data_IF_638464371357
#
_entry.id   IF_638464371357
#
_cell.length_a   1.000
_cell.length_b   1.000
_cell.length_c   1.000
_cell.angle_alpha   90.00
_cell.angle_beta   90.00
_cell.angle_gamma   90.00
#
_symmetry.space_group_name_H-M   'P 1'
#
loop_
_entity.id
_entity.type
_entity.pdbx_description
1 polymer ?
#
# COMPACT_ATOMS: atom_id res chain seq x y z
N UNK A 1 26.06 27.02 -6.19
CA UNK A 1 25.94 26.32 -6.78
C UNK A 1 24.97 25.36 -6.24
N UNK A 2 23.81 25.53 -6.27
CA UNK A 2 22.90 24.81 -5.88
C UNK A 2 22.66 23.31 -7.11
N UNK A 3 23.36 22.47 -6.42
CA UNK A 3 23.24 21.25 -6.94
C UNK A 3 21.55 20.98 -6.70
N UNK A 4 20.60 21.08 -7.89
CA UNK A 4 19.37 20.86 -7.57
C UNK A 4 19.26 18.77 -7.73
N UNK A 5 19.52 18.39 -6.70
CA UNK A 5 19.43 16.84 -6.23
C UNK A 5 17.99 16.67 -6.94
N UNK A 6 17.87 15.87 -8.03
CA UNK A 6 16.87 15.31 -8.90
C UNK A 6 15.37 15.38 -7.80
N UNK A 7 14.61 15.54 -8.05
CA UNK A 7 13.20 15.09 -7.08
C UNK A 7 13.24 13.62 -7.35
N UNK A 8 13.61 13.08 -6.13
CA UNK A 8 13.53 11.97 -5.62
C UNK A 8 12.19 11.81 -6.45
N UNK A 9 11.82 10.90 -7.65
CA UNK A 9 11.14 10.06 -8.04
C UNK A 9 10.24 9.69 -7.02
N UNK A 10 8.95 9.95 -6.50
CA UNK A 10 8.41 9.73 -5.57
C UNK A 10 7.50 8.34 -5.93
N UNK A 11 8.03 6.97 -5.20
CA UNK A 11 7.34 5.66 -5.35
C UNK A 11 6.34 5.55 -6.14
N UNK A 12 5.79 5.28 -6.80
CA UNK A 12 4.12 4.73 -7.66
C UNK A 12 3.23 4.02 -6.82
N UNK A 13 2.14 4.52 -6.05
CA UNK A 13 1.26 3.58 -5.40
C UNK A 13 0.65 2.62 -6.39
N UNK A 14 1.07 1.42 -5.59
CA UNK A 14 0.51 0.20 -6.08
C UNK A 14 -0.62 0.05 -5.54
N UNK A 15 -1.60 -0.47 -6.24
CA UNK A 15 -2.89 -1.33 -6.16
C UNK A 15 -2.55 -2.46 -6.59
N UNK A 16 -3.42 -3.89 -5.74
CA UNK A 16 -3.43 -4.99 -5.93
C UNK A 16 -4.53 -5.31 -6.94
N UNK A 17 -5.62 -4.63 -7.02
CA UNK A 17 -6.82 -5.05 -7.56
C UNK A 17 -7.23 -3.62 -8.10
N UNK A 18 -8.13 -3.71 -9.08
CA UNK A 18 -8.58 -2.77 -10.10
C UNK A 18 -9.81 -1.89 -9.41
N UNK A 19 -10.61 -1.89 -8.97
CA UNK A 19 -11.94 -1.87 -8.32
C UNK A 19 -12.21 -1.41 -6.35
N UNK A 20 -12.67 -0.18 -6.30
CA UNK A 20 -12.40 -0.86 -4.20
C UNK A 20 -13.29 -1.43 -3.76
N UNK A 21 -14.60 -1.72 -4.92
CA UNK A 21 -15.59 -2.95 -4.52
C UNK A 21 -15.24 -4.57 -3.55
N UNK A 22 -13.80 -4.47 -4.93
CA UNK A 22 -12.70 -5.64 -4.22
C UNK A 22 -12.86 -5.56 -2.51
N UNK A 23 -12.35 -4.41 -2.41
CA UNK A 23 -12.40 -4.50 -0.54
C UNK A 23 -13.28 -5.22 0.20
N UNK A 24 -14.21 -5.34 0.53
CA UNK A 24 -15.38 -5.75 0.51
C UNK A 24 -15.29 -7.86 0.97
N UNK A 25 -13.99 -8.63 -0.56
CA UNK A 25 -13.66 -9.43 0.13
C UNK A 25 -12.51 -9.71 1.45
N UNK A 26 -11.97 -8.21 1.91
CA UNK A 26 -11.19 -8.32 2.79
C UNK A 26 -11.33 -7.85 3.72
N UNK A 27 -10.53 -8.28 5.41
CA UNK A 27 -10.48 -8.04 6.35
C UNK A 27 -9.34 -7.62 7.50
N UNK A 28 -9.30 -7.36 8.25
CA UNK A 28 -8.01 -7.53 8.83
C UNK A 28 -6.79 -6.54 8.42
N UNK A 29 -7.28 -5.53 7.96
CA UNK A 29 -6.02 -4.56 7.28
C UNK A 29 -5.15 -4.17 8.44
N UNK A 30 -3.35 -3.93 7.86
CA UNK A 30 -2.80 -3.55 9.04
C UNK A 30 -1.95 -2.85 7.89
N UNK A 31 -1.00 -1.91 8.34
CA UNK A 31 -0.01 -1.60 7.25
C UNK A 31 1.43 -2.10 8.20
N UNK A 32 2.26 -2.53 7.31
CA UNK A 32 3.62 -3.20 7.71
C UNK A 32 4.70 -1.90 6.47
N UNK A 33 5.77 -2.23 7.33
CA UNK A 33 6.93 -1.48 6.56
C UNK A 33 7.66 -2.74 5.47
N UNK A 34 7.87 -1.69 4.41
CA UNK A 34 8.63 -2.86 3.47
C UNK A 34 9.59 -1.89 2.32
N UNK A 35 10.47 -2.49 2.01
CA UNK A 35 11.71 -2.09 1.10
C UNK A 35 11.44 -2.15 0.08
N UNK A 36 11.66 -1.26 -0.81
CA UNK A 36 11.36 -1.37 -2.48
C UNK A 36 12.74 -1.26 -3.01
N UNK A 37 13.06 -2.63 -3.87
CA UNK A 37 14.24 -2.16 -4.87
C UNK A 37 13.85 -1.48 -5.98
N UNK A 38 14.09 -0.17 -6.09
CA UNK A 38 14.29 0.48 -7.12
C UNK A 38 14.64 -0.13 -8.25
N UNK A 39 14.09 0.47 -9.96
CA UNK A 39 15.06 0.04 -11.17
C UNK A 39 16.59 0.66 -10.96
N UNK A 40 17.07 1.28 -10.15
CA UNK A 40 18.18 1.77 -10.58
C UNK A 40 18.95 1.09 -9.66
N UNK A 41 18.59 0.05 -8.76
CA UNK A 41 18.95 -0.80 -7.87
C UNK A 41 18.90 -0.76 -6.29
N UNK A 42 18.81 0.92 -6.52
CA UNK A 42 18.60 1.86 -5.10
C UNK A 42 17.39 1.06 -4.41
N UNK A 43 17.69 0.81 -2.81
CA UNK A 43 16.38 0.27 -1.87
C UNK A 43 15.60 1.21 -1.46
N UNK A 44 14.86 1.60 -1.63
CA UNK A 44 13.84 2.23 -1.07
C UNK A 44 12.58 2.28 0.20
N UNK A 45 12.61 2.69 1.75
CA UNK A 45 11.29 2.23 2.13
C UNK A 45 10.13 2.61 1.73
N UNK A 46 9.33 2.03 1.46
CA UNK A 46 7.62 2.38 1.45
C UNK A 46 6.74 1.31 2.42
N UNK A 47 5.63 1.33 2.57
CA UNK A 47 4.68 0.75 3.39
C UNK A 47 3.49 -0.07 2.23
N UNK A 48 3.07 -1.09 2.95
CA UNK A 48 2.18 -2.21 2.59
C UNK A 48 1.28 -2.53 3.54
N UNK A 49 -0.22 -1.76 2.68
CA UNK A 49 -1.39 -2.50 3.41
C UNK A 49 -1.24 -4.07 3.14
N UNK A 50 -1.37 -4.87 3.99
CA UNK A 50 -1.85 -6.29 3.95
C UNK A 50 -3.05 -6.51 4.97
N UNK A 51 -3.87 -7.60 4.09
CA UNK A 51 -4.93 -7.74 4.38
C UNK A 51 -5.50 -9.33 4.42
N UNK A 52 -6.64 -10.16 4.88
CA UNK A 52 -6.86 -11.39 4.79
C UNK A 52 -7.77 -11.70 3.95
N UNK A 53 -7.71 -11.72 3.23
CA UNK A 53 -8.75 -12.47 1.98
C UNK A 53 -10.08 -13.41 2.72
N UNK A 54 -11.21 -12.66 2.92
CA UNK A 54 -12.71 -13.39 3.53
C UNK A 54 -12.78 -15.26 3.24
N UNK A 55 -12.74 -15.41 2.18
CA UNK A 55 -12.84 -16.56 1.30
C UNK A 55 -11.80 -17.38 1.32
N UNK A 56 -10.75 -17.42 1.23
CA UNK A 56 -9.45 -17.84 1.13
C UNK A 56 -8.51 -17.89 2.43
N UNK A 57 -8.68 -16.99 3.18
CA UNK A 57 -8.25 -16.69 4.57
C UNK A 57 -6.44 -16.40 4.85
N UNK A 58 -6.32 -16.56 3.48
CA UNK A 58 -4.91 -15.85 2.80
C UNK A 58 -4.89 -14.20 3.20
N UNK A 59 -3.41 -14.12 4.03
CA UNK A 59 -2.73 -12.63 3.80
C UNK A 59 -2.30 -12.23 2.62
N UNK A 60 -2.05 -11.27 2.53
CA UNK A 60 -1.34 -10.68 1.51
C UNK A 60 -1.89 -8.78 1.46
N UNK A 61 -0.52 -8.13 0.20
CA UNK A 61 -0.51 -6.82 -0.18
C UNK A 61 -1.86 -6.33 -0.73
N UNK A 62 -2.49 -5.97 -0.31
CA UNK A 62 -3.58 -4.66 -0.98
C UNK A 62 -2.94 -3.54 -1.70
N UNK A 63 -2.00 -3.23 -1.09
CA UNK A 63 -1.97 -1.78 -1.81
C UNK A 63 -0.58 -1.57 -1.30
N UNK A 64 0.50 -0.66 -1.70
CA UNK A 64 1.79 0.22 -1.17
C UNK A 64 1.75 1.41 -1.37
N UNK A 65 2.79 2.35 -0.67
CA UNK A 65 2.89 3.51 -0.39
C UNK A 65 3.76 3.77 -0.27
N UNK A 66 4.85 4.84 -0.70
CA UNK A 66 6.04 5.34 -0.38
C UNK A 66 5.80 5.84 1.10
N UNK A 67 4.76 6.64 1.40
CA UNK A 67 4.03 7.64 2.35
C UNK A 67 3.57 7.07 3.62
N UNK A 68 4.18 6.43 5.24
CA UNK A 68 3.53 6.10 5.83
C UNK A 68 2.10 6.50 6.39
N UNK A 69 1.88 7.80 6.01
CA UNK A 69 0.48 8.50 6.35
C UNK A 69 -0.28 8.06 5.52
N UNK A 70 0.10 8.07 4.17
CA UNK A 70 -1.20 7.44 3.27
C UNK A 70 -1.00 6.23 3.28
N UNK A 71 -0.28 5.18 3.59
CA UNK A 71 -0.75 4.33 3.72
C UNK A 71 -1.65 3.85 5.01
N UNK A 72 -1.64 4.63 6.61
CA UNK A 72 -2.26 4.32 7.25
C UNK A 72 -4.13 5.05 6.77
N UNK A 73 -4.04 5.92 6.35
CA UNK A 73 -5.21 6.72 5.64
C UNK A 73 -5.85 5.80 4.97
N UNK A 74 -5.14 4.90 3.82
CA UNK A 74 -5.74 4.14 2.96
C UNK A 74 -6.30 2.66 4.08
N UNK A 75 -5.27 2.37 4.74
CA UNK A 75 -5.83 1.48 5.55
C UNK A 75 -7.01 1.52 6.31
N UNK A 76 -7.21 2.59 7.14
CA UNK A 76 -8.86 3.06 7.56
C UNK A 76 -9.88 3.21 6.53
N UNK A 77 -9.79 3.87 5.53
CA UNK A 77 -10.58 3.84 4.63
C UNK A 77 -11.08 2.36 4.02
N UNK A 78 -9.98 1.43 4.04
CA UNK A 78 -10.50 0.33 3.23
C UNK A 78 -11.20 -0.69 4.09
N UNK A 79 -10.75 -0.45 5.60
CA UNK A 79 -11.61 -1.19 6.74
C UNK A 79 -12.80 -0.84 6.79
N UNK A 80 -13.11 0.96 6.35
CA UNK A 80 -14.64 1.16 6.48
C UNK A 80 -15.52 0.65 5.29
N UNK A 81 -14.71 0.54 4.34
CA UNK A 81 -15.46 -0.12 2.56
C UNK A 81 -15.82 -1.06 2.94
N UNK A 82 -15.35 -2.11 3.85
CA UNK A 82 -15.09 -3.97 3.75
C UNK A 82 -15.96 -3.60 4.95
N UNK A 83 -16.79 -3.12 5.67
CA UNK A 83 -17.33 -3.21 7.09
C UNK A 83 -18.83 -2.97 6.05
N UNK A 84 -18.59 -2.10 5.17
CA UNK A 84 -20.00 -1.60 4.43
C UNK A 84 -20.56 -2.98 3.52
N UNK A 85 -21.43 -4.08 3.74
CA UNK A 85 -21.74 -4.86 3.65
C UNK A 85 -23.41 -4.93 3.68
#
# INVERSE_FOLDING_TARGET
MFDATKPETPLPVVFFFDKAEILRDYEAFTVEPITVRMQSGAESPAWSIVAKHRFTSQRGPVAQFDVQLYAEVFCEMAAIVAAHV
#
